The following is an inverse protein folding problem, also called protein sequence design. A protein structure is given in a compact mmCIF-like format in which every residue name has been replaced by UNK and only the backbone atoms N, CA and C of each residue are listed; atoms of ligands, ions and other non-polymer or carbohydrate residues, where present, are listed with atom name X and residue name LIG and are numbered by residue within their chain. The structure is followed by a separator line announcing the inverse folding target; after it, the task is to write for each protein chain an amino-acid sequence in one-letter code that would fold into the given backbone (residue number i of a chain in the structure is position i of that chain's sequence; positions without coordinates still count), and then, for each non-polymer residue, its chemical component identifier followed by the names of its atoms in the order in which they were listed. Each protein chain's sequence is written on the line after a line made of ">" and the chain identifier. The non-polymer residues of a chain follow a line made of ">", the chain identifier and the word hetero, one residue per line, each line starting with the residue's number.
data_IF_106802086998
#
_entry.id   IF_106802086998
#
_cell.length_a   1.000
_cell.length_b   1.000
_cell.length_c   1.000
_cell.angle_alpha   90.00
_cell.angle_beta   90.00
_cell.angle_gamma   90.00
#
_symmetry.space_group_name_H-M   'P 1'
#
loop_
_entity.id
_entity.type
_entity.pdbx_description
1 polymer ?
#
# COMPACT_ATOMS: atom_id res chain seq x y z
N UNK A 1 2.67 11.78 -5.92
CA UNK A 1 3.60 11.07 -4.61
C UNK A 1 2.05 11.06 -3.72
N UNK A 2 1.33 10.03 -2.98
CA UNK A 2 0.51 10.53 -2.43
C UNK A 2 0.02 10.07 -1.03
N UNK A 3 -0.06 11.01 0.34
CA UNK A 3 -0.25 10.21 1.63
C UNK A 3 -1.81 10.49 1.51
N UNK A 4 -2.29 9.48 2.14
CA UNK A 4 -3.80 9.33 1.97
C UNK A 4 -4.64 10.17 1.34
N UNK A 5 -4.45 10.02 -0.38
CA UNK A 5 -5.31 10.61 -1.44
C UNK A 5 -4.44 11.67 -1.57
N UNK A 6 -3.55 12.55 -0.78
CA UNK A 6 -3.56 14.14 -0.82
C UNK A 6 -1.66 13.89 -1.10
N UNK A 7 -1.61 15.24 -2.26
CA UNK A 7 -0.68 14.82 -3.14
C UNK A 7 0.65 15.58 -2.12
N UNK A 8 1.88 14.93 -1.85
CA UNK A 8 3.15 15.55 -1.21
C UNK A 8 4.15 15.44 -1.88
N UNK A 9 3.93 15.32 -3.43
CA UNK A 9 4.97 15.45 -4.03
C UNK A 9 5.18 14.78 -5.43
N UNK A 10 6.19 14.94 -6.16
CA UNK A 10 5.90 14.28 -7.51
C UNK A 10 7.28 13.71 -7.79
N UNK A 11 7.10 12.84 -9.06
CA UNK A 11 8.18 12.23 -9.79
C UNK A 11 8.73 13.00 -10.70
N UNK A 12 9.97 13.17 -10.73
CA UNK A 12 10.71 14.37 -11.84
C UNK A 12 11.69 13.22 -12.72
N UNK A 13 12.23 11.98 -11.88
CA UNK A 13 12.92 11.29 -13.06
C UNK A 13 13.23 9.88 -12.90
N UNK A 14 13.06 9.27 -13.87
CA UNK A 14 13.23 7.49 -13.98
C UNK A 14 14.22 7.01 -14.36
N UNK A 15 15.01 6.46 -13.50
CA UNK A 15 15.88 6.00 -13.99
C UNK A 15 16.09 4.21 -13.83
N UNK A 16 16.78 3.28 -14.80
CA UNK A 16 17.10 1.84 -14.12
C UNK A 16 18.24 2.10 -13.20
N UNK A 17 18.02 1.04 -12.51
CA UNK A 17 19.49 0.67 -11.53
C UNK A 17 20.45 0.41 -12.68
N UNK A 18 21.85 0.42 -11.82
CA UNK A 18 22.93 0.46 -12.58
C UNK A 18 22.90 -1.49 -13.12
N UNK A 19 22.31 -2.18 -11.80
CA UNK A 19 22.45 -3.34 -12.20
C UNK A 19 21.39 -3.90 -13.06
N UNK A 20 20.29 -3.43 -13.26
CA UNK A 20 19.02 -4.07 -14.34
C UNK A 20 18.12 -4.47 -13.43
N UNK A 21 18.49 -4.30 -12.08
CA UNK A 21 17.18 -5.41 -11.39
C UNK A 21 16.09 -3.84 -11.58
N UNK A 22 16.26 -2.98 -10.82
CA UNK A 22 15.16 -2.12 -10.87
C UNK A 22 15.15 -0.73 -11.47
N UNK A 23 14.28 0.17 -11.15
CA UNK A 23 14.27 1.72 -11.42
C UNK A 23 14.23 2.57 -10.15
N UNK A 24 15.05 3.26 -9.88
CA UNK A 24 15.11 4.53 -8.95
C UNK A 24 14.02 5.63 -9.72
N UNK A 25 13.68 6.26 -8.90
CA UNK A 25 12.57 7.10 -9.00
C UNK A 25 12.87 8.16 -7.86
N UNK A 26 13.30 9.47 -8.94
CA UNK A 26 13.72 10.72 -8.10
C UNK A 26 12.29 11.08 -7.93
N UNK A 27 12.12 11.75 -6.20
CA UNK A 27 10.82 12.58 -6.06
C UNK A 27 11.40 13.99 -5.28
N UNK A 28 10.88 14.50 -6.11
CA UNK A 28 10.73 16.28 -5.22
C UNK A 28 9.58 16.12 -4.39
N UNK A 29 10.10 16.16 -3.27
CA UNK A 29 8.53 16.29 -2.08
C UNK A 29 8.42 17.33 -1.24
N UNK A 30 7.06 18.13 -1.25
CA UNK A 30 7.09 19.07 -0.04
C UNK A 30 7.84 19.71 0.97
N UNK A 31 8.06 20.72 0.65
CA UNK A 31 9.27 21.35 2.14
C UNK A 31 8.63 20.79 3.38
N UNK A 32 7.08 20.79 3.75
CA UNK A 32 6.56 20.19 4.77
C UNK A 32 6.73 19.22 5.18
N UNK A 33 6.94 18.09 4.07
CA UNK A 33 7.17 16.73 4.63
C UNK A 33 8.48 16.47 5.12
N UNK A 34 9.28 17.08 4.62
CA UNK A 34 11.10 16.60 5.15
C UNK A 34 11.18 16.44 6.45
N UNK A 35 10.59 16.49 7.46
CA UNK A 35 10.97 16.20 9.03
C UNK A 35 10.51 14.87 9.17
N UNK A 36 9.21 14.27 8.07
CA UNK A 36 8.50 13.09 8.24
C UNK A 36 9.48 12.21 7.26
N UNK A 37 10.30 12.84 6.63
CA UNK A 37 11.11 11.93 6.00
C UNK A 37 12.57 11.01 6.86
N UNK A 38 11.90 10.09 7.69
CA UNK A 38 13.12 9.73 8.59
C UNK A 38 13.22 8.24 8.08
N UNK A 39 13.95 7.36 8.91
CA UNK A 39 14.51 5.88 8.24
C UNK A 39 12.98 4.69 8.55
N UNK A 40 11.98 5.41 8.98
CA UNK A 40 10.66 5.05 9.46
C UNK A 40 9.59 4.95 8.29
N UNK A 41 9.71 5.67 7.15
CA UNK A 41 8.99 6.08 6.46
C UNK A 41 9.10 5.43 5.52
N UNK A 42 7.89 4.59 4.59
CA UNK A 42 7.69 4.05 3.68
C UNK A 42 6.78 4.23 2.64
N UNK A 43 7.31 3.68 1.32
CA UNK A 43 7.07 4.01 -0.02
C UNK A 43 6.60 2.82 -0.75
N UNK A 44 5.46 2.59 -1.04
CA UNK A 44 4.99 1.17 -2.10
C UNK A 44 4.31 2.32 -3.39
N UNK A 45 4.55 1.21 -4.99
CA UNK A 45 3.56 1.56 -5.42
C UNK A 45 2.18 0.79 -5.45
N UNK A 46 1.06 2.08 -5.86
CA UNK A 46 -0.07 1.25 -5.93
C UNK A 46 -0.82 1.46 -7.58
N UNK A 47 -1.01 0.75 -7.62
CA UNK A 47 -1.11 -0.32 -9.00
C UNK A 47 -3.13 -0.66 -9.09
N UNK A 48 -3.83 -0.18 -9.96
CA UNK A 48 -5.15 -0.58 -10.18
C UNK A 48 -5.34 -2.24 -10.32
N UNK A 49 -6.19 -2.40 -9.01
CA UNK A 49 -6.66 -3.52 -9.11
C UNK A 49 -8.13 -4.23 -9.91
N UNK A 50 -8.35 -4.73 -10.90
CA UNK A 50 -9.99 -5.45 -11.18
C UNK A 50 -10.41 -6.87 -10.51
N UNK A 51 -11.57 -6.58 -10.00
CA UNK A 51 -11.44 -8.12 -9.66
C UNK A 51 -12.99 -8.26 -9.67
N UNK A 52 -13.40 -9.36 -9.81
CA UNK A 52 -15.05 -9.84 -10.00
C UNK A 52 -15.94 -9.74 -8.78
N UNK A 53 -15.18 -8.98 -7.40
CA UNK A 53 -16.00 -8.40 -6.42
C UNK A 53 -16.06 -7.20 -6.53
N UNK A 54 -15.69 -6.04 -7.11
CA UNK A 54 -15.64 -4.42 -7.35
C UNK A 54 -14.52 -3.99 -7.84
N UNK A 55 -14.24 -2.78 -8.23
CA UNK A 55 -12.99 -1.83 -9.06
C UNK A 55 -13.00 -1.63 -7.61
N UNK A 56 -11.73 -1.74 -6.95
CA UNK A 56 -10.06 -0.58 -6.04
C UNK A 56 -9.39 -0.28 -7.23
N UNK A 57 -9.74 1.65 -6.70
CA UNK A 57 -8.46 2.14 -7.70
C UNK A 57 -9.00 2.80 -8.46
N UNK A 58 -10.52 2.57 -8.60
CA UNK A 58 -10.67 3.45 -9.92
C UNK A 58 -10.28 4.84 -10.68
N UNK A 59 -10.35 5.50 -9.88
CA UNK A 59 -9.59 6.74 -9.47
C UNK A 59 -7.79 6.58 -10.47
N UNK A 60 -7.42 5.75 -10.41
CA UNK A 60 -6.11 5.26 -10.61
C UNK A 60 -6.35 4.87 -12.59
N UNK A 61 -7.57 4.44 -13.12
CA UNK A 61 -7.74 4.16 -14.12
C UNK A 61 -7.84 5.72 -14.94
N UNK A 62 -8.15 6.73 -14.27
CA UNK A 62 -8.47 7.97 -15.00
C UNK A 62 -7.15 9.04 -14.51
N UNK A 63 -6.32 8.49 -13.43
CA UNK A 63 -5.26 9.00 -12.35
C UNK A 63 -3.89 8.49 -12.63
N UNK A 64 -3.68 7.01 -13.23
CA UNK A 64 -2.29 6.36 -13.49
C UNK A 64 -2.10 6.01 -12.23
N UNK A 65 -0.61 4.89 -12.65
CA UNK A 65 -0.21 4.82 -11.20
C UNK A 65 0.95 5.50 -10.89
N UNK A 66 0.15 5.44 -8.85
CA UNK A 66 0.97 5.93 -8.21
C UNK A 66 1.85 5.66 -6.96
N UNK A 67 2.81 6.59 -6.54
CA UNK A 67 3.77 6.24 -5.14
C UNK A 67 2.96 6.69 -3.69
N UNK A 68 2.08 5.90 -3.31
CA UNK A 68 1.98 6.18 -2.32
C UNK A 68 3.26 6.05 -0.59
N UNK A 69 3.15 6.86 0.45
CA UNK A 69 3.86 7.30 0.71
C UNK A 69 3.25 7.28 2.37
N UNK A 70 4.01 6.53 3.75
CA UNK A 70 3.67 6.50 4.72
C UNK A 70 5.06 7.60 5.48
N UNK A 71 4.46 8.28 6.35
CA UNK A 71 5.66 9.21 6.35
C UNK A 71 5.52 8.83 8.09
N UNK A 72 7.21 8.92 8.29
CA UNK A 72 7.24 9.36 9.88
C UNK A 72 8.00 9.92 10.37
N UNK A 73 7.55 10.70 11.24
CA UNK A 73 8.47 11.46 11.91
C UNK A 73 9.78 11.41 12.89
N UNK A 74 10.84 11.13 12.16
CA UNK A 74 11.96 10.89 12.94
C UNK A 74 13.28 12.06 13.78
N UNK A 75 14.23 11.96 14.14
CA UNK A 75 15.13 12.47 14.26
C UNK A 75 16.16 13.43 13.52
N UNK A 76 16.25 12.38 12.63
CA UNK A 76 17.34 12.25 11.10
C UNK A 76 16.47 11.90 10.06
N UNK A 77 17.11 13.32 9.32
CA UNK A 77 16.07 13.15 7.86
C UNK A 77 16.90 11.73 6.96
N UNK A 78 16.00 11.02 5.83
CA UNK A 78 16.69 10.37 5.38
C UNK A 78 16.58 10.85 3.70
N UNK A 79 16.90 10.49 2.81
CA UNK A 79 16.48 11.20 1.05
C UNK A 79 17.25 9.62 0.42
N UNK A 80 17.06 8.62 0.91
CA UNK A 80 17.24 7.25 -0.01
C UNK A 80 16.18 6.04 0.56
N UNK A 81 15.41 5.59 -0.38
CA UNK A 81 14.17 4.62 0.06
C UNK A 81 14.48 3.72 -0.79
N UNK A 82 14.07 2.03 0.25
CA UNK A 82 13.64 1.18 -1.36
C UNK A 82 12.55 0.71 -0.93
N UNK A 83 11.29 0.66 -1.62
CA UNK A 83 9.97 0.78 -1.95
C UNK A 83 9.66 -0.54 -1.54
N UNK A 84 8.75 -0.76 -1.42
CA UNK A 84 7.85 -1.74 -0.25
C UNK A 84 6.93 -2.54 -2.05
N UNK A 85 7.27 -3.60 -2.16
CA UNK A 85 6.77 -4.44 -3.27
C UNK A 85 5.18 -4.38 -2.96
N UNK A 86 4.06 -4.34 -1.70
CA UNK A 86 3.10 -4.45 -1.76
C UNK A 86 2.69 -3.11 -0.36
N UNK A 87 1.55 -2.91 -0.05
CA UNK A 87 1.13 -1.65 0.90
C UNK A 87 1.75 -2.61 1.75
N UNK A 88 2.06 -1.55 3.07
CA UNK A 88 2.12 -2.14 4.25
C UNK A 88 0.66 -2.87 4.96
N UNK A 89 0.80 -3.68 5.89
CA UNK A 89 -0.33 -3.80 6.22
C UNK A 89 -1.43 -2.56 7.08
N UNK A 90 -2.10 -2.43 6.64
CA UNK A 90 -2.83 -1.51 7.77
C UNK A 90 -2.99 -1.56 9.50
N UNK A 91 -2.25 -0.16 9.65
CA UNK A 91 -2.21 0.02 11.03
C UNK A 91 -3.26 -1.01 12.18
N UNK A 92 -2.70 -1.57 12.94
CA UNK A 92 -3.62 -2.09 13.80
C UNK A 92 -3.70 -1.18 14.94
N UNK A 93 -3.64 0.00 14.54
CA UNK A 93 -4.31 0.87 15.75
C UNK A 93 -5.35 2.05 14.65
N UNK A 94 -5.69 1.19 13.26
CA UNK A 94 -6.99 1.34 13.28
C UNK A 94 -8.46 0.78 14.21
N UNK A 95 -9.15 1.67 14.72
CA UNK A 95 -9.85 1.44 15.72
C UNK A 95 -11.03 -0.35 14.49
N UNK A 96 -11.11 -1.15 15.19
CA UNK A 96 -11.81 -2.19 14.56
C UNK A 96 -11.24 -3.35 15.35
N UNK A 97 -12.62 -4.47 15.31
CA UNK A 97 -12.14 -6.06 15.44
C UNK A 97 -10.98 -6.49 14.10
N UNK A 98 -9.65 -6.95 14.72
CA UNK A 98 -9.04 -7.83 13.50
C UNK A 98 -9.72 -9.18 13.82
N UNK A 99 -9.48 -10.36 12.63
CA UNK A 99 -9.89 -11.27 12.90
C UNK A 99 -9.30 -11.81 12.20
N UNK A 100 -8.11 -13.18 12.42
CA UNK A 100 -7.80 -14.28 11.37
C UNK A 100 -8.14 -15.74 11.28
N UNK A 101 -8.59 -15.82 10.12
CA UNK A 101 -9.37 -17.06 9.71
C UNK A 101 -8.86 -17.93 8.75
N UNK A 102 -8.99 -19.69 8.85
CA UNK A 102 -8.21 -20.09 8.08
C UNK A 102 -9.09 -21.18 7.40
N UNK A 103 -8.95 -21.56 6.29
CA UNK A 103 -9.81 -22.11 5.05
C UNK A 103 -9.11 -22.64 4.59
N UNK A 104 -9.36 -24.07 3.60
CA UNK A 104 -8.53 -25.08 3.07
C UNK A 104 -7.87 -24.69 1.85
N UNK A 105 -8.62 -23.31 0.86
CA UNK A 105 -8.88 -22.71 -0.14
C UNK A 105 -8.79 -21.03 -0.09
N UNK A 106 -8.17 -20.20 -0.69
CA UNK A 106 -8.83 -18.72 -0.93
C UNK A 106 -10.10 -18.53 -1.35
N UNK A 107 -10.42 -19.23 -2.69
CA UNK A 107 -11.28 -19.41 -3.46
C UNK A 107 -11.11 -18.07 -4.33
N UNK A 108 -12.54 -17.27 -3.98
CA UNK A 108 -12.64 -15.75 -4.92
C UNK A 108 -12.20 -14.25 -4.35
N UNK A 109 -11.44 -15.16 -3.06
CA UNK A 109 -11.50 -13.48 -2.12
C UNK A 109 -9.81 -12.88 -2.52
N UNK A 110 -10.26 -11.57 -2.18
CA UNK A 110 -8.91 -10.90 -2.24
C UNK A 110 -8.58 -9.71 -1.79
N UNK A 111 -7.54 -9.46 -1.35
CA UNK A 111 -7.42 -7.83 -0.32
C UNK A 111 -8.62 -7.38 -0.26
N UNK A 112 -9.48 -6.63 0.11
CA UNK A 112 -10.66 -5.94 0.28
C UNK A 112 -11.72 -6.38 -0.21
N UNK A 113 -11.83 -7.74 -0.25
CA UNK A 113 -13.87 -8.10 -0.33
C UNK A 113 -14.42 -7.85 1.06
N UNK A 114 -15.65 -7.54 0.39
CA UNK A 114 -16.36 -6.82 1.82
C UNK A 114 -17.07 -8.12 2.94
N UNK A 115 -16.76 -8.15 3.96
CA UNK A 115 -17.46 -9.02 5.17
C UNK A 115 -19.03 -8.32 5.41
N UNK A 116 -19.67 -9.15 5.03
CA UNK A 116 -21.24 -8.63 5.31
C UNK A 116 -21.88 -10.21 6.78
N UNK A 117 -22.86 -8.85 7.40
CA UNK A 117 -23.44 -9.20 8.22
C UNK A 117 -24.79 -8.78 8.32
N UNK A 118 -25.71 -9.94 7.76
CA UNK A 118 -27.17 -9.32 7.06
C UNK A 118 -27.32 -8.79 6.49
N UNK A 119 -26.37 -8.72 5.16
CA UNK A 119 -26.22 -8.01 3.96
C UNK A 119 -26.46 -6.32 3.92
N UNK A 120 -25.48 -6.45 5.36
CA UNK A 120 -24.69 -4.80 5.17
C UNK A 120 -22.92 -5.05 5.62
N UNK A 121 -22.47 -4.31 4.75
CA UNK A 121 -21.23 -4.63 4.72
C UNK A 121 -20.80 -3.76 6.18
N UNK A 122 -20.36 -4.92 7.08
CA UNK A 122 -19.30 -4.65 8.80
C UNK A 122 -18.15 -4.31 8.25
N UNK A 123 -17.53 -5.02 7.30
CA UNK A 123 -15.65 -5.08 6.99
C UNK A 123 -15.44 -5.14 5.57
N UNK A 124 -13.99 -5.68 6.20
CA UNK A 124 -13.66 -5.83 4.50
C UNK A 124 -12.21 -7.33 5.05
N UNK A 125 -11.88 -7.70 4.09
CA UNK A 125 -10.51 -8.68 3.85
C UNK A 125 -9.03 -7.96 4.06
N UNK A 126 -8.19 -7.74 5.41
CA UNK A 126 -7.54 -6.81 5.00
C UNK A 126 -6.00 -7.77 4.29
N UNK A 127 -5.78 -8.87 4.36
CA UNK A 127 -4.55 -9.40 3.60
C UNK A 127 -4.74 -11.00 3.67
N UNK A 128 -4.89 -11.81 2.87
CA UNK A 128 -4.10 -12.83 2.92
C UNK A 128 -3.20 -13.71 3.06
N UNK A 129 -2.58 -14.93 3.43
CA UNK A 129 -1.33 -15.43 3.58
C UNK A 129 -1.33 -17.18 3.36
N UNK A 130 -0.80 -17.78 2.65
CA UNK A 130 -0.45 -19.57 2.99
C UNK A 130 0.29 -19.44 4.58
N UNK A 131 -0.69 -20.21 5.16
CA UNK A 131 -0.28 -20.92 6.27
C UNK A 131 1.05 -21.03 6.79
N UNK A 132 1.61 -21.19 7.78
CA UNK A 132 2.24 -21.99 7.92
C UNK A 132 2.42 -24.04 8.03
N UNK A 133 1.43 -24.00 8.42
CA UNK A 133 1.03 -25.53 7.62
C UNK A 133 1.68 -25.74 6.50
N UNK A 134 1.17 -24.93 5.55
CA UNK A 134 0.90 -25.18 3.91
C UNK A 134 -0.25 -25.98 3.30
N UNK A 135 -0.96 -25.75 4.23
CA UNK A 135 -2.09 -26.37 3.91
C UNK A 135 -3.83 -25.70 3.90
N UNK A 136 -3.75 -24.48 4.51
CA UNK A 136 -4.37 -23.54 4.77
C UNK A 136 -4.21 -22.04 4.84
#
# INVERSE_FOLDING_TARGET
>A
VLYKGIAVGKVVALDVSEDIKGVVATIEMDKEARQYLSKGTRFWLVKPRVSLAGVTGLETLVSGVYIAVDPVKGEKEERNFTALKQPPPLSDRLPGLHLTLKADRLGSLEQGSPVFYRQIQVGQVKSFQLGDDQRT
#
